data_IF_517816282418
#
_entry.id   IF_517816282418
#
_cell.length_a   1.000
_cell.length_b   1.000
_cell.length_c   1.000
_cell.angle_alpha   90.00
_cell.angle_beta   90.00
_cell.angle_gamma   90.00
#
_symmetry.space_group_name_H-M   'P 1'
#
loop_
_entity.id
_entity.type
_entity.pdbx_description
1 polymer ?
#
# COMPACT_ATOMS: atom_id res chain seq x y z
N UNK A 1 10.25 -63.41 -21.10
CA UNK A 1 8.70 -62.58 -20.48
C UNK A 1 9.14 -61.41 -20.53
N UNK A 2 9.15 -60.36 -20.95
CA UNK A 2 9.88 -59.02 -20.43
C UNK A 2 8.85 -58.25 -19.89
N UNK A 3 8.98 -57.74 -18.84
CA UNK A 3 8.64 -56.39 -18.62
C UNK A 3 9.08 -56.00 -17.22
N UNK A 4 9.96 -55.34 -16.15
CA UNK A 4 10.35 -54.22 -15.64
C UNK A 4 9.83 -53.17 -16.11
N UNK A 5 8.95 -52.44 -14.97
CA UNK A 5 8.77 -51.20 -15.58
C UNK A 5 8.70 -50.36 -14.11
N UNK A 6 9.81 -49.47 -14.38
CA UNK A 6 10.14 -48.45 -13.33
C UNK A 6 9.26 -47.60 -13.47
N UNK A 7 8.66 -46.84 -12.20
CA UNK A 7 7.85 -45.72 -12.31
C UNK A 7 8.73 -44.74 -11.74
N UNK A 8 9.18 -43.99 -13.01
CA UNK A 8 9.72 -43.26 -12.57
C UNK A 8 9.33 -41.56 -11.65
N UNK A 9 9.05 -41.65 -10.93
CA UNK A 9 8.80 -40.31 -9.89
C UNK A 9 9.07 -39.13 -10.61
N UNK A 10 7.60 -38.03 -10.88
CA UNK A 10 8.36 -36.54 -12.19
C UNK A 10 8.41 -35.92 -10.10
N UNK A 11 10.06 -35.22 -10.47
CA UNK A 11 9.85 -34.25 -9.28
C UNK A 11 8.99 -33.23 -9.69
N UNK A 12 8.64 -33.01 -8.05
CA UNK A 12 7.30 -32.07 -7.44
C UNK A 12 8.75 -31.06 -7.42
N UNK A 13 8.64 -30.29 -8.72
CA UNK A 13 9.13 -28.65 -8.62
C UNK A 13 8.58 -28.10 -7.14
N UNK A 14 8.57 -28.11 -6.09
CA UNK A 14 8.50 -27.08 -4.89
C UNK A 14 8.58 -25.49 -5.38
N UNK A 15 7.87 -24.72 -6.26
CA UNK A 15 7.71 -23.92 -6.57
C UNK A 15 8.22 -22.60 -5.02
N UNK A 16 9.71 -22.68 -5.15
CA UNK A 16 10.05 -21.84 -3.90
C UNK A 16 10.28 -20.61 -4.77
N UNK A 17 9.67 -19.53 -5.17
CA UNK A 17 9.57 -18.33 -5.75
C UNK A 17 9.45 -17.58 -4.71
N UNK A 18 10.86 -17.37 -4.19
CA UNK A 18 10.39 -16.07 -3.02
C UNK A 18 10.31 -15.12 -3.89
N UNK A 19 9.44 -13.58 -2.85
CA UNK A 19 9.09 -12.53 -3.49
C UNK A 19 10.30 -11.92 -4.23
N UNK A 20 10.00 -11.15 -5.53
CA UNK A 20 11.23 -9.91 -5.57
C UNK A 20 11.63 -8.81 -5.14
N UNK A 21 12.69 -8.93 -4.97
CA UNK A 21 13.50 -7.58 -4.19
C UNK A 21 12.51 -6.21 -3.92
N UNK A 22 12.08 -5.99 -5.18
CA UNK A 22 11.37 -4.51 -4.91
C UNK A 22 10.25 -5.08 -4.25
N UNK A 23 9.45 -5.94 -4.22
CA UNK A 23 8.44 -6.41 -3.49
C UNK A 23 8.82 -6.88 -2.14
N UNK A 24 9.74 -6.70 -1.35
CA UNK A 24 10.52 -6.70 -0.55
C UNK A 24 10.59 -5.45 0.01
N UNK A 25 11.37 -4.87 -0.63
CA UNK A 25 11.25 -3.14 0.05
C UNK A 25 9.73 -2.69 0.07
N UNK A 26 8.51 -2.68 -1.43
CA UNK A 26 7.52 -2.14 -0.67
C UNK A 26 6.75 -2.82 0.58
N UNK A 27 7.36 -4.02 1.34
CA UNK A 27 6.67 -4.68 1.65
C UNK A 27 7.28 -3.69 3.36
N UNK A 28 8.91 -3.53 3.19
CA UNK A 28 8.85 -3.15 4.38
C UNK A 28 9.11 -1.28 4.61
N UNK A 29 8.71 -0.68 3.91
CA UNK A 29 7.88 0.84 3.51
C UNK A 29 6.59 0.32 4.14
N UNK A 30 5.24 -0.22 3.86
CA UNK A 30 4.08 -0.58 4.32
C UNK A 30 4.59 -0.78 5.82
N UNK A 31 5.18 -1.94 5.96
CA UNK A 31 5.21 -2.14 6.93
C UNK A 31 5.86 -1.13 8.40
N UNK A 32 6.57 -0.20 7.95
CA UNK A 32 7.24 1.40 8.50
C UNK A 32 6.38 2.27 8.90
N UNK A 33 5.07 2.45 7.95
CA UNK A 33 4.16 2.85 7.76
C UNK A 33 2.69 2.77 8.72
N UNK A 34 2.33 1.54 8.58
CA UNK A 34 1.43 0.61 9.60
C UNK A 34 2.00 0.62 11.11
N UNK A 35 3.44 0.71 11.00
CA UNK A 35 3.87 0.86 12.38
C UNK A 35 4.00 2.01 13.00
N UNK A 36 4.06 2.88 12.62
CA UNK A 36 3.56 4.52 12.63
C UNK A 36 2.33 4.72 13.94
N UNK A 37 2.15 5.17 15.08
CA UNK A 37 1.56 5.87 15.49
C UNK A 37 0.10 5.82 15.21
N UNK A 38 -0.26 6.59 13.79
CA UNK A 38 -1.47 6.69 13.22
C UNK A 38 -1.71 5.61 12.09
N UNK A 39 -0.66 4.49 12.18
CA UNK A 39 -1.25 3.67 10.79
C UNK A 39 -2.29 2.73 11.25
N UNK A 40 -2.42 2.52 12.30
CA UNK A 40 -3.98 1.79 12.65
C UNK A 40 -5.16 2.55 12.12
N UNK A 41 -5.60 4.05 11.44
CA UNK A 41 -6.60 4.54 10.96
C UNK A 41 -6.72 4.19 9.37
N UNK A 42 -5.92 3.73 9.24
CA UNK A 42 -5.21 3.30 7.70
C UNK A 42 -5.35 1.45 7.53
N UNK A 43 -5.65 1.00 8.43
CA UNK A 43 -5.58 -0.95 8.72
C UNK A 43 -6.86 -1.09 7.59
N UNK A 44 -7.92 -0.67 8.05
CA UNK A 44 -8.95 -1.21 7.07
C UNK A 44 -10.01 -0.09 6.31
N UNK A 45 -10.63 -0.66 5.28
CA UNK A 45 -11.46 -0.05 4.53
C UNK A 45 -11.78 0.84 5.10
N UNK A 46 -12.28 2.15 4.42
CA UNK A 46 -13.33 2.58 5.67
C UNK A 46 -14.89 2.64 5.08
N UNK A 47 -15.84 2.39 6.51
CA UNK A 47 -17.03 1.87 5.98
C UNK A 47 -17.88 3.19 6.45
N UNK A 48 -18.85 3.71 5.41
CA UNK A 48 -19.51 4.92 5.35
C UNK A 48 -20.75 5.09 6.60
N UNK A 49 -21.18 3.36 6.95
CA UNK A 49 -22.69 3.26 7.72
C UNK A 49 -21.99 2.92 9.11
N UNK A 50 -20.50 2.87 9.59
CA UNK A 50 -19.96 2.63 10.76
C UNK A 50 -19.90 4.35 11.33
N UNK A 51 -19.30 5.01 9.85
CA UNK A 51 -19.00 6.64 10.03
C UNK A 51 -20.00 7.63 10.41
N UNK A 52 -20.96 7.16 9.76
CA UNK A 52 -22.47 7.93 9.29
C UNK A 52 -21.76 8.88 8.30
N UNK A 53 -21.03 8.36 7.67
CA UNK A 53 -20.37 9.40 6.47
C UNK A 53 -21.33 8.96 4.84
N UNK A 54 -22.63 8.88 4.65
CA UNK A 54 -23.59 8.09 3.52
C UNK A 54 -22.21 8.58 1.86
N UNK A 55 -22.21 9.68 2.03
CA UNK A 55 -21.47 10.27 0.75
C UNK A 55 -19.87 10.26 0.36
N UNK A 56 -19.50 8.81 0.96
CA UNK A 56 -18.13 8.91 1.08
C UNK A 56 -17.47 8.02 -0.66
N UNK A 57 -18.43 7.27 -0.70
CA UNK A 57 -18.33 7.01 -2.14
C UNK A 57 -18.91 7.69 -3.64
N UNK A 58 -19.31 8.68 -3.39
CA UNK A 58 -19.90 9.89 -4.19
C UNK A 58 -18.86 10.75 -3.79
N UNK A 59 -17.60 11.20 -3.24
CA UNK A 59 -16.80 11.61 -3.37
C UNK A 59 -15.41 10.86 -3.62
N UNK A 60 -15.43 10.11 -3.09
CA UNK A 60 -14.09 8.62 -3.50
C UNK A 60 -14.23 7.97 -4.29
N UNK A 61 -14.08 7.66 -5.47
CA UNK A 61 -14.33 6.76 -6.60
C UNK A 61 -13.44 5.64 -6.59
N UNK A 62 -11.96 5.71 -5.97
CA UNK A 62 -11.20 4.70 -5.48
C UNK A 62 -10.75 4.40 -4.12
N UNK A 63 -11.78 3.84 -3.46
CA UNK A 63 -11.25 3.41 -2.04
C UNK A 63 -10.25 2.52 -1.85
N UNK A 64 -9.17 2.92 -0.85
CA UNK A 64 -7.57 2.16 -0.57
C UNK A 64 -7.47 2.24 0.74
N UNK A 65 -6.57 1.29 1.47
CA UNK A 65 -6.08 1.35 2.34
C UNK A 65 -5.32 -0.09 3.04
N UNK A 66 -4.47 0.19 4.22
CA UNK A 66 -3.12 -0.68 4.04
C UNK A 66 -2.85 -2.02 4.01
N UNK A 67 -4.41 -2.46 4.58
CA UNK A 67 -4.59 -3.48 4.93
C UNK A 67 -4.55 -4.13 3.77
N UNK A 68 -5.45 -3.19 2.48
CA UNK A 68 -5.75 -4.09 1.14
C UNK A 68 -4.59 -3.90 0.30
N UNK A 69 -3.98 -3.20 0.11
CA UNK A 69 -2.85 -2.96 0.14
C UNK A 69 -1.65 -4.15 0.23
N UNK A 70 -1.31 -4.51 1.61
CA UNK A 70 -0.83 -5.98 1.92
C UNK A 70 -1.76 -7.03 1.42
N UNK A 71 -2.25 -7.09 1.21
CA UNK A 71 -3.72 -8.29 0.52
C UNK A 71 -2.80 -8.45 -0.85
N UNK A 72 -3.13 -7.38 -1.57
CA UNK A 72 -2.81 -7.41 -2.82
C UNK A 72 -1.14 -8.00 -2.91
N UNK A 73 -0.52 -7.36 -2.07
CA UNK A 73 1.03 -7.43 -2.09
C UNK A 73 1.17 -9.26 -1.69
N UNK A 74 0.36 -10.06 -0.81
CA UNK A 74 0.60 -10.55 -0.21
C UNK A 74 -0.02 -12.22 -1.85
N UNK A 75 -1.07 -11.40 -2.16
CA UNK A 75 -1.87 -12.38 -3.34
C UNK A 75 -1.07 -12.10 -4.61
N UNK A 76 0.14 -11.24 -4.96
CA UNK A 76 0.58 -10.92 -6.09
C UNK A 76 -0.07 -10.71 -6.72
N UNK A 77 -1.28 -9.23 -6.87
CA UNK A 77 -2.38 -8.87 -7.46
C UNK A 77 -1.63 -7.47 -7.64
N UNK A 78 -0.95 -6.86 -7.17
CA UNK A 78 0.42 -5.45 -7.50
C UNK A 78 1.63 -6.33 -7.94
N UNK A 79 2.03 -6.21 -8.92
CA UNK A 79 2.94 -6.93 -10.32
C UNK A 79 4.07 -5.58 -10.31
N UNK A 80 4.05 -4.39 -9.63
CA UNK A 80 5.19 -3.56 -9.85
C UNK A 80 5.22 -2.26 -8.84
N UNK A 81 6.51 -1.87 -8.98
CA UNK A 81 6.42 -1.00 -7.64
C UNK A 81 5.87 -0.13 -8.00
N UNK A 82 5.32 0.86 -9.27
CA UNK A 82 4.63 2.03 -9.74
C UNK A 82 3.21 1.65 -8.96
N UNK A 83 2.52 0.41 -9.08
CA UNK A 83 1.35 -0.14 -8.99
C UNK A 83 1.55 -0.12 -7.25
N UNK A 84 2.11 -0.39 -6.14
CA UNK A 84 2.39 -0.72 -4.79
C UNK A 84 2.53 0.95 -4.32
N UNK A 85 2.74 2.22 -5.18
CA UNK A 85 3.22 3.87 -4.95
C UNK A 85 2.19 4.09 -5.41
N UNK A 86 1.30 4.24 -6.30
CA UNK A 86 0.12 4.82 -6.45
C UNK A 86 -1.29 4.41 -5.24
N UNK A 87 -1.50 3.04 -4.93
CA UNK A 87 -1.93 2.66 -4.11
C UNK A 87 -1.93 3.22 -2.77
N UNK A 88 -0.72 3.35 -2.01
CA UNK A 88 -0.24 3.94 -1.29
C UNK A 88 -0.63 5.73 -1.24
N UNK A 89 -0.51 6.10 -2.29
CA UNK A 89 -0.94 7.53 -2.74
C UNK A 89 -2.15 8.09 -2.76
N UNK A 90 -2.93 6.94 -3.37
CA UNK A 90 -4.34 6.94 -3.20
C UNK A 90 -4.86 6.49 -1.80
N UNK A 91 -4.49 6.05 -0.94
CA UNK A 91 -5.03 6.19 0.28
C UNK A 91 -4.87 6.94 1.27
N UNK A 92 -3.81 8.23 0.88
CA UNK A 92 -3.73 9.42 2.08
C UNK A 92 -4.27 10.52 1.41
N UNK A 93 -4.58 10.34 -0.29
CA UNK A 93 -4.84 11.55 -1.10
C UNK A 93 -6.62 11.59 -0.67
N UNK A 94 -7.16 10.39 -1.08
CA UNK A 94 -8.42 10.53 -0.71
C UNK A 94 -8.68 10.72 1.15
N UNK A 95 -8.13 10.28 1.80
CA UNK A 95 -8.03 11.00 3.02
C UNK A 95 -8.12 12.73 3.19
N UNK A 96 -7.25 12.59 2.94
CA UNK A 96 -6.79 14.61 2.29
C UNK A 96 -7.80 15.01 1.63
N UNK A 97 -8.39 14.57 0.67
CA UNK A 97 -9.65 14.88 -0.13
C UNK A 97 -11.10 15.28 0.56
N UNK A 98 -11.23 14.09 1.31
CA UNK A 98 -12.54 13.97 1.80
C UNK A 98 -12.77 14.27 3.06
N UNK A 99 -11.49 14.94 3.76
CA UNK A 99 -11.24 15.38 4.88
C UNK A 99 -11.09 16.57 4.78
N UNK A 100 -11.81 18.16 5.36
CA UNK A 100 -10.98 19.50 4.97
C UNK A 100 -9.51 19.20 6.08
N UNK A 101 -8.75 20.25 5.61
CA UNK A 101 -7.09 20.35 6.45
C UNK A 101 -6.93 20.76 7.33
N UNK A 102 -8.06 20.96 8.37
CA UNK A 102 -8.42 21.27 10.07
C UNK A 102 -8.63 19.63 10.33
N UNK A 103 -9.12 18.88 9.75
CA UNK A 103 -9.82 17.60 10.84
C UNK A 103 -8.31 16.91 10.64
N UNK A 104 -8.44 16.25 12.09
CA UNK A 104 -7.65 15.01 12.33
C UNK A 104 -7.46 14.26 11.53
N UNK A 105 -7.90 13.36 10.94
CA UNK A 105 -7.74 12.79 9.68
C UNK A 105 -6.67 13.07 8.48
N UNK A 106 -7.32 14.63 8.20
CA UNK A 106 -6.28 15.08 6.96
C UNK A 106 -4.37 15.43 7.63
N UNK A 107 -4.70 15.77 8.38
CA UNK A 107 -3.26 16.25 9.29
C UNK A 107 -2.65 14.21 9.20
N UNK A 108 -3.38 13.40 9.60
CA UNK A 108 -2.71 12.13 10.22
C UNK A 108 -1.85 11.55 8.74
N UNK A 109 -3.04 11.87 7.76
CA UNK A 109 -2.78 11.16 6.37
C UNK A 109 -1.05 12.11 5.45
N UNK A 110 -1.88 13.48 6.00
CA UNK A 110 -0.36 14.21 5.49
C UNK A 110 0.73 14.01 6.21
N UNK A 111 1.10 13.22 7.62
CA UNK A 111 2.15 12.99 7.95
C UNK A 111 2.17 11.62 7.58
N UNK A 112 1.40 10.52 7.54
CA UNK A 112 1.58 9.29 7.21
C UNK A 112 2.36 9.34 5.58
N UNK A 113 1.51 10.06 4.53
CA UNK A 113 2.17 10.48 3.30
C UNK A 113 4.00 11.24 3.53
N UNK A 114 4.20 12.20 4.00
CA UNK A 114 5.29 12.29 4.16
C UNK A 114 6.24 11.49 4.48
N UNK A 115 6.31 10.84 5.59
CA UNK A 115 7.03 9.49 5.92
C UNK A 115 7.09 8.16 5.27
N UNK A 116 5.81 7.87 4.56
CA UNK A 116 6.06 7.07 3.14
C UNK A 116 7.18 7.83 2.07
N UNK A 117 7.30 8.93 1.92
CA UNK A 117 8.06 9.67 0.84
C UNK A 117 9.51 9.48 1.21
N UNK A 118 9.70 9.90 2.50
CA UNK A 118 10.88 9.54 3.37
C UNK A 118 11.39 8.00 3.39
N UNK A 119 10.38 6.64 3.20
CA UNK A 119 10.93 5.53 3.14
C UNK A 119 10.60 5.05 1.31
N UNK A 120 10.04 5.82 0.28
CA UNK A 120 9.99 5.08 -0.57
C UNK A 120 10.93 5.38 -1.59
N UNK A 121 11.80 6.58 -1.88
CA UNK A 121 12.54 6.93 -2.35
C UNK A 121 13.21 8.82 -1.81
N UNK A 122 14.30 8.98 -1.40
CA UNK A 122 15.26 9.88 -0.27
C UNK A 122 15.01 10.71 -1.76
N UNK A 123 14.82 10.55 -3.15
CA UNK A 123 14.85 11.49 -4.17
C UNK A 123 13.88 12.23 -4.02
N UNK A 124 12.78 11.27 -4.05
CA UNK A 124 11.21 12.09 -4.37
C UNK A 124 10.95 12.70 -3.04
N UNK A 125 11.64 12.27 -2.04
CA UNK A 125 11.20 13.16 -0.50
C UNK A 125 12.22 14.52 -0.39
N UNK A 126 13.01 14.77 -1.56
CA UNK A 126 13.48 16.05 -1.52
C UNK A 126 12.86 17.08 -2.70
N UNK A 127 12.57 16.44 -3.40
CA UNK A 127 11.63 17.11 -4.58
C UNK A 127 10.52 17.49 -3.63
N UNK A 128 9.84 16.65 -2.99
CA UNK A 128 8.77 17.18 -2.64
C UNK A 128 8.66 18.42 -1.44
N UNK A 129 9.84 18.48 -1.07
CA UNK A 129 10.42 19.58 0.47
C UNK A 129 10.96 20.78 -0.72
N UNK A 130 11.26 20.29 -2.19
CA UNK A 130 11.64 21.55 -2.71
C UNK A 130 10.09 22.79 -3.03
N UNK A 131 9.06 21.45 -3.58
CA UNK A 131 7.64 22.15 -4.00
C UNK A 131 7.44 22.73 -2.59
N UNK A 132 7.70 22.29 -1.26
CA UNK A 132 6.95 23.11 -0.12
C UNK A 132 6.81 24.38 -0.20
N UNK A 133 8.55 24.59 -0.38
CA UNK A 133 8.80 26.28 -0.34
C UNK A 133 8.45 27.17 -1.97
N UNK A 134 7.96 26.34 -2.82
CA UNK A 134 7.81 27.09 -4.03
C UNK A 134 6.24 27.71 -3.79
N UNK A 135 5.25 27.37 -3.30
CA UNK A 135 3.67 27.49 -3.54
C UNK A 135 3.45 28.29 -1.76
N UNK A 136 4.55 29.30 -1.27
CA UNK A 136 4.51 30.21 -0.08
C UNK A 136 4.56 31.90 -1.25
#
# INVERSE_FOLDING_TARGET
>A
NRKGGSKVRKPCTCRMSGKPEWAKKCLAVLKAVKSHKHGWLFGEPVDPVKLQIPDYFDVIQRPMDLGTIKANMDNNTIQTPEQFKIDMLTTFQNAMRYNPASHDVHVMAKMLLELFHSKWDPQEAAIMEKWRFETT
#
